data_IF_710475819488
#
_entry.id   IF_710475819488
#
_cell.length_a   1.000
_cell.length_b   1.000
_cell.length_c   1.000
_cell.angle_alpha   90.00
_cell.angle_beta   90.00
_cell.angle_gamma   90.00
#
_symmetry.space_group_name_H-M   'P 1'
#
loop_
_entity.id
_entity.type
_entity.pdbx_description
1 polymer ?
#
# COMPACT_ATOMS: atom_id res chain seq x y z
N UNK A 1 -3.35 15.04 -18.74
CA UNK A 1 -3.59 14.53 -17.16
C UNK A 1 -4.93 15.54 -16.68
N UNK A 2 -6.11 14.80 -16.23
CA UNK A 2 -7.20 15.08 -16.15
C UNK A 2 -7.66 15.85 -14.48
N UNK A 3 -6.33 15.35 -13.90
CA UNK A 3 -6.14 15.82 -12.41
C UNK A 3 -4.66 16.57 -11.77
N UNK A 4 -4.00 17.09 -13.04
CA UNK A 4 -2.70 17.79 -12.66
C UNK A 4 -1.78 17.16 -12.04
N UNK A 5 -1.95 15.81 -12.20
CA UNK A 5 -0.54 14.90 -11.82
C UNK A 5 -0.30 14.17 -13.43
N UNK A 6 1.14 13.68 -12.74
CA UNK A 6 2.01 12.56 -14.06
C UNK A 6 2.80 11.88 -13.14
N UNK A 7 2.41 10.13 -13.50
CA UNK A 7 3.23 9.15 -13.51
C UNK A 7 4.63 9.34 -14.03
N UNK A 8 5.25 9.03 -12.76
CA UNK A 8 6.70 8.90 -13.44
C UNK A 8 7.13 7.57 -13.77
N UNK A 9 8.44 7.49 -14.63
CA UNK A 9 8.50 6.07 -15.85
C UNK A 9 9.44 5.38 -14.78
N UNK A 10 8.84 3.58 -14.42
CA UNK A 10 9.87 3.04 -13.34
C UNK A 10 9.37 2.68 -12.01
N UNK A 11 10.08 1.90 -11.07
CA UNK A 11 9.43 1.37 -9.87
C UNK A 11 10.48 2.33 -9.01
N UNK A 12 10.34 2.44 -8.00
CA UNK A 12 10.58 3.53 -7.13
C UNK A 12 11.52 2.51 -6.47
N UNK A 13 13.01 2.52 -6.25
CA UNK A 13 14.13 1.37 -5.27
C UNK A 13 14.33 2.53 -4.07
N UNK A 14 14.78 1.40 -3.32
CA UNK A 14 15.32 1.97 -1.82
C UNK A 14 15.84 0.82 -1.15
N UNK A 15 17.52 1.21 -0.82
CA UNK A 15 18.23 -0.07 -0.30
C UNK A 15 18.22 0.18 1.16
N UNK A 16 17.47 0.81 1.88
CA UNK A 16 17.38 0.63 3.09
C UNK A 16 16.14 -0.24 3.51
N UNK A 17 15.09 0.00 2.40
CA UNK A 17 13.79 -0.87 2.68
C UNK A 17 14.10 -2.47 1.68
N UNK A 18 15.13 -2.14 1.04
CA UNK A 18 16.29 -3.93 0.81
C UNK A 18 16.41 -4.39 1.89
N UNK A 19 16.85 -4.20 2.68
CA UNK A 19 17.58 -4.50 4.29
C UNK A 19 16.70 -5.08 4.98
N UNK A 20 15.09 -4.23 4.58
CA UNK A 20 14.07 -4.38 5.53
C UNK A 20 13.42 -5.86 5.25
N UNK A 21 13.16 -5.89 3.77
CA UNK A 21 11.59 -6.56 3.01
C UNK A 21 12.50 -7.78 2.34
N UNK A 22 13.91 -7.77 2.03
CA UNK A 22 14.66 -8.22 1.17
C UNK A 22 14.42 -8.17 -0.58
N UNK A 23 13.62 -7.22 -0.56
CA UNK A 23 13.69 -6.13 -1.89
C UNK A 23 13.61 -5.00 -2.29
N UNK A 24 14.43 -4.61 -2.63
CA UNK A 24 14.50 -2.73 -3.19
C UNK A 24 13.33 -2.28 -3.78
N UNK A 25 12.27 -2.90 -4.03
CA UNK A 25 11.09 -2.53 -4.38
C UNK A 25 10.53 -2.93 -3.95
N UNK A 26 9.93 -2.86 -2.43
CA UNK A 26 9.16 -3.02 -2.04
C UNK A 26 9.67 -2.05 0.02
N UNK A 27 9.32 -0.67 -0.94
CA UNK A 27 9.60 0.60 0.19
C UNK A 27 8.98 0.53 1.08
N UNK A 28 9.67 0.56 2.57
CA UNK A 28 9.29 0.73 3.74
C UNK A 28 9.06 2.28 4.48
N UNK A 29 7.96 2.98 4.20
CA UNK A 29 7.33 4.02 4.48
C UNK A 29 7.37 4.31 6.58
N UNK A 30 7.98 5.59 6.66
CA UNK A 30 7.96 5.46 8.13
C UNK A 30 7.15 6.73 8.53
N UNK A 31 7.69 7.83 7.50
CA UNK A 31 7.38 9.43 7.57
C UNK A 31 6.24 9.72 6.74
N UNK A 32 5.36 10.35 7.06
CA UNK A 32 4.25 10.78 6.31
C UNK A 32 4.24 12.32 6.62
N UNK A 33 3.23 12.87 5.56
CA UNK A 33 3.27 14.13 5.40
C UNK A 33 1.72 15.27 6.30
N UNK A 34 2.07 16.06 5.91
CA UNK A 34 1.49 16.81 7.31
C UNK A 34 -0.47 16.91 7.20
N UNK A 35 -0.92 15.85 5.81
CA UNK A 35 -1.91 16.20 5.62
C UNK A 35 -3.34 14.91 6.53
N UNK A 36 -4.03 15.23 6.36
CA UNK A 36 -5.15 15.03 7.94
C UNK A 36 -5.51 13.13 7.22
N UNK A 37 -4.89 12.95 6.48
CA UNK A 37 -5.57 11.80 5.93
C UNK A 37 -4.44 10.73 6.35
N UNK A 38 -2.98 11.28 6.74
CA UNK A 38 -1.96 10.68 7.21
C UNK A 38 -1.35 11.53 8.67
N UNK A 39 -1.63 12.56 9.05
CA UNK A 39 -1.17 13.24 10.36
C UNK A 39 -0.41 12.54 11.12
N UNK A 40 -1.85 11.70 11.45
CA UNK A 40 -1.34 10.98 13.25
C UNK A 40 -0.73 9.56 13.02
N UNK A 41 -0.09 9.07 11.25
CA UNK A 41 0.44 7.69 11.12
C UNK A 41 1.39 7.66 11.46
N UNK A 42 1.53 6.52 12.70
CA UNK A 42 2.54 6.03 13.46
C UNK A 42 3.64 5.13 13.14
N UNK A 43 2.38 3.72 12.11
CA UNK A 43 3.63 2.95 11.86
C UNK A 43 4.10 2.58 10.94
N UNK A 44 4.30 1.52 10.33
CA UNK A 44 5.09 1.53 8.95
C UNK A 44 3.88 1.03 7.83
N UNK A 45 4.65 1.52 6.57
CA UNK A 45 3.59 1.09 5.39
C UNK A 45 4.75 0.41 4.63
N UNK A 46 4.25 -0.47 3.73
CA UNK A 46 4.95 -1.07 2.50
C UNK A 46 4.41 -1.00 1.50
N UNK A 47 5.34 -0.52 0.47
CA UNK A 47 4.52 -0.46 -1.29
C UNK A 47 5.20 -1.43 -1.79
N UNK A 48 5.08 -2.48 -2.60
CA UNK A 48 5.91 -2.75 -3.67
C UNK A 48 5.86 -2.68 -4.94
N UNK A 49 6.81 -2.56 -5.30
CA UNK A 49 6.29 -1.94 -6.70
C UNK A 49 6.20 -0.76 -6.82
N UNK A 50 5.93 0.15 -6.23
CA UNK A 50 5.37 1.61 -6.13
C UNK A 50 6.29 2.50 -7.50
N UNK A 51 5.51 3.73 -7.99
CA UNK A 51 5.79 4.50 -9.19
C UNK A 51 6.13 5.87 -7.91
N UNK A 52 6.52 7.18 -8.70
CA UNK A 52 6.55 8.32 -8.30
C UNK A 52 5.60 9.01 -9.01
N UNK A 53 5.15 9.85 -8.20
CA UNK A 53 3.93 11.19 -9.40
C UNK A 53 4.67 12.07 -8.94
N UNK A 54 4.51 13.06 -10.08
CA UNK A 54 5.27 14.37 -10.14
C UNK A 54 4.08 15.09 -9.90
N UNK A 55 4.09 16.94 -9.95
CA UNK A 55 3.13 17.74 -10.03
C UNK A 55 3.71 18.72 -10.20
N UNK A 56 3.18 19.23 -11.64
CA UNK A 56 4.13 20.20 -12.36
C UNK A 56 3.84 21.26 -11.86
N UNK A 57 5.07 21.98 -11.68
CA UNK A 57 4.89 23.46 -11.22
C UNK A 57 3.95 24.34 -12.15
N UNK A 58 3.32 24.91 -11.49
CA UNK A 58 1.85 25.79 -11.64
C UNK A 58 0.98 25.23 -10.87
N UNK A 59 0.65 24.67 -10.17
CA UNK A 59 -0.38 23.83 -8.88
C UNK A 59 0.28 23.89 -7.40
N UNK A 60 1.77 24.81 -7.32
CA UNK A 60 1.70 25.26 -5.80
C UNK A 60 0.72 25.31 -5.28
N UNK A 61 0.91 25.68 -3.93
CA UNK A 61 -0.36 25.63 -2.95
C UNK A 61 -1.03 26.95 -2.74
N UNK A 62 -2.34 26.30 -2.90
CA UNK A 62 -3.20 27.32 -2.78
C UNK A 62 -3.41 28.56 -2.16
N UNK A 63 -2.52 29.50 -1.96
CA UNK A 63 -2.47 30.55 -0.57
C UNK A 63 -3.18 31.48 -1.60
N UNK A 64 -3.49 31.57 -2.72
CA UNK A 64 -3.54 32.97 -3.81
C UNK A 64 -4.29 32.39 -5.38
N UNK A 65 -4.78 31.36 -5.48
CA UNK A 65 -5.85 31.34 -7.15
C UNK A 65 -7.10 31.64 -6.42
N UNK A 66 -7.29 32.91 -6.82
CA UNK A 66 -9.13 33.15 -6.76
C UNK A 66 -9.88 32.15 -7.09
N UNK A 67 -10.71 31.34 -6.51
CA UNK A 67 -11.46 30.53 -6.59
C UNK A 67 -12.61 30.52 -8.28
N UNK A 68 -11.96 30.19 -8.90
CA UNK A 68 -12.76 30.42 -10.53
C UNK A 68 -14.48 29.66 -10.15
N UNK A 69 -15.64 30.45 -10.01
CA UNK A 69 -16.69 29.90 -9.76
C UNK A 69 -17.44 28.89 -10.45
N UNK A 70 -16.70 28.46 -11.47
CA UNK A 70 -16.94 27.44 -12.24
C UNK A 70 -16.30 26.12 -12.14
N UNK A 71 -15.44 26.23 -11.18
CA UNK A 71 -14.66 24.67 -10.26
C UNK A 71 -13.86 24.31 -11.20
N UNK A 72 -13.74 24.23 -12.48
CA UNK A 72 -13.53 22.97 -13.22
C UNK A 72 -11.88 22.59 -13.52
N UNK A 73 -11.13 23.38 -13.22
CA UNK A 73 -9.86 23.75 -13.52
C UNK A 73 -8.73 23.82 -11.91
N UNK A 74 -9.44 24.48 -10.97
CA UNK A 74 -8.81 24.71 -9.59
C UNK A 74 -8.33 23.28 -8.87
N UNK A 75 -7.81 22.38 -9.13
CA UNK A 75 -7.36 21.35 -8.52
C UNK A 75 -6.29 22.14 -7.58
N UNK A 76 -6.23 21.52 -6.03
CA UNK A 76 -4.95 21.59 -5.15
C UNK A 76 -4.30 19.88 -4.62
N UNK A 77 -3.29 20.55 -4.98
CA UNK A 77 -2.50 19.48 -4.93
C UNK A 77 -1.52 19.14 -3.15
N UNK A 78 -1.78 17.71 -2.15
CA UNK A 78 -1.29 17.86 -1.22
C UNK A 78 -0.25 16.49 -1.52
N UNK A 79 0.69 16.24 -1.14
CA UNK A 79 1.64 15.17 -1.26
C UNK A 79 1.27 14.49 0.41
N UNK A 80 0.67 13.30 0.26
CA UNK A 80 0.26 12.36 1.45
C UNK A 80 1.46 11.55 1.81
N UNK A 81 2.50 10.72 1.01
CA UNK A 81 3.75 9.84 1.21
C UNK A 81 4.75 10.44 0.36
N UNK A 82 5.63 10.90 0.70
CA UNK A 82 6.98 10.81 -0.18
C UNK A 82 8.08 9.58 0.23
N UNK A 83 9.04 9.59 -0.47
CA UNK A 83 10.13 8.73 -0.06
C UNK A 83 11.15 9.17 0.40
N UNK A 84 12.18 8.50 0.89
CA UNK A 84 13.30 8.83 1.39
C UNK A 84 14.21 9.38 0.47
N UNK A 85 15.35 10.67 0.65
CA UNK A 85 15.88 11.28 -0.21
C UNK A 85 16.80 10.70 -1.49
N UNK A 86 17.25 8.85 -0.47
CA UNK A 86 18.34 8.29 -1.09
C UNK A 86 17.24 7.06 -1.93
N UNK A 87 16.56 7.26 -2.14
CA UNK A 87 15.36 6.55 -3.26
C UNK A 87 15.49 6.87 -4.48
N UNK A 88 15.24 6.14 -5.70
CA UNK A 88 15.24 6.66 -6.59
C UNK A 88 14.08 6.18 -7.64
N UNK A 89 13.80 6.38 -8.87
CA UNK A 89 12.95 5.71 -9.78
C UNK A 89 13.92 5.14 -10.75
N UNK A 90 13.89 3.52 -10.41
CA UNK A 90 14.37 2.39 -11.52
C UNK A 90 13.87 2.12 -12.72
N UNK A 91 14.33 2.50 -14.16
CA UNK A 91 13.70 2.24 -15.23
C UNK A 91 14.62 1.10 -15.76
N UNK A 92 15.43 0.82 -15.83
CA UNK A 92 16.15 -0.30 -15.98
C UNK A 92 15.59 -2.13 -15.21
N UNK A 93 15.98 -2.98 -15.56
CA UNK A 93 16.04 -4.30 -15.32
C UNK A 93 16.23 -4.29 -13.73
N UNK A 94 15.41 -4.44 -13.35
CA UNK A 94 15.40 -4.72 -12.04
C UNK A 94 15.82 -6.37 -11.26
N UNK A 95 16.31 -6.80 -11.89
CA UNK A 95 16.77 -8.36 -11.62
C UNK A 95 18.07 -8.62 -11.57
N UNK A 96 18.72 -7.04 -11.94
CA UNK A 96 20.10 -7.33 -11.63
C UNK A 96 20.76 -6.08 -10.85
N UNK A 97 21.82 -6.69 -9.82
CA UNK A 97 21.93 -5.87 -8.94
C UNK A 97 21.90 -4.23 -9.15
N UNK A 98 20.62 -3.56 -8.25
CA UNK A 98 19.80 -2.43 -8.34
C UNK A 98 20.95 -0.79 -8.01
N UNK A 99 21.14 -0.47 -9.17
CA UNK A 99 22.36 0.74 -8.73
C UNK A 99 21.78 1.63 -9.75
N UNK A 100 21.89 3.32 -9.08
CA UNK A 100 21.20 4.29 -9.30
C UNK A 100 22.02 4.47 -10.72
N UNK A 101 21.54 4.77 -11.98
CA UNK A 101 22.00 5.04 -12.99
C UNK A 101 21.93 6.82 -13.44
N UNK A 102 23.13 7.60 -13.16
CA UNK A 102 22.42 9.01 -13.27
C UNK A 102 22.78 9.50 -14.75
N UNK A 103 21.46 9.96 -15.29
CA UNK A 103 20.84 10.91 -16.08
C UNK A 103 20.09 9.45 -16.72
N UNK A 104 19.66 8.54 -16.36
CA UNK A 104 18.52 7.73 -16.78
C UNK A 104 17.49 7.34 -15.47
N UNK A 105 17.63 7.46 -14.56
CA UNK A 105 16.99 7.71 -13.31
C UNK A 105 16.78 8.92 -12.64
N UNK A 106 15.55 8.74 -12.29
CA UNK A 106 15.19 9.51 -11.34
C UNK A 106 15.25 10.00 -10.14
N UNK A 107 16.14 10.69 -9.64
CA UNK A 107 16.39 10.84 -8.10
C UNK A 107 15.40 10.96 -6.98
N UNK A 108 15.27 10.10 -6.00
CA UNK A 108 14.41 11.33 -4.91
C UNK A 108 14.78 12.32 -4.07
N UNK A 109 13.69 12.90 -3.11
CA UNK A 109 12.51 11.97 -2.68
C UNK A 109 11.47 12.49 -4.03
N UNK A 110 10.95 11.32 -4.27
CA UNK A 110 9.35 11.28 -5.04
C UNK A 110 8.40 11.01 -4.09
N UNK A 111 7.24 11.21 -4.93
CA UNK A 111 6.16 11.52 -4.18
C UNK A 111 5.53 10.00 -4.75
N UNK A 112 4.78 9.21 -3.91
CA UNK A 112 4.23 8.02 -4.13
C UNK A 112 2.80 7.83 -3.95
N UNK A 113 2.33 9.14 -3.17
CA UNK A 113 0.84 9.50 -2.81
C UNK A 113 0.57 10.78 -2.76
N UNK A 114 -0.65 11.33 -3.68
CA UNK A 114 -1.04 12.82 -3.67
C UNK A 114 -2.69 12.59 -3.39
N UNK A 115 -3.18 13.56 -2.35
CA UNK A 115 -4.30 14.49 -2.10
C UNK A 115 -4.63 15.06 -3.24
N UNK A 116 -5.84 15.14 -3.97
CA UNK A 116 -5.86 16.05 -5.12
C UNK A 116 -7.83 16.37 -4.24
N UNK A 117 -8.13 17.74 -4.45
CA UNK A 117 -9.38 18.09 -3.77
C UNK A 117 -9.48 19.82 -4.80
N UNK A 118 -11.03 20.02 -5.38
CA UNK A 118 -11.43 21.03 -5.43
C UNK A 118 -12.80 21.17 -5.31
N UNK A 119 -13.29 22.39 -4.85
CA UNK A 119 -14.75 22.98 -5.01
C UNK A 119 -15.21 23.47 -5.97
N UNK A 120 -16.37 22.51 -6.41
CA UNK A 120 -17.57 23.28 -7.44
C UNK A 120 -19.15 23.18 -6.68
N UNK A 121 -19.61 24.41 -6.86
CA UNK A 121 -21.03 24.44 -6.82
C UNK A 121 -21.16 24.21 -4.90
N UNK A 122 -20.30 24.34 -3.95
CA UNK A 122 -20.00 24.55 -2.80
C UNK A 122 -20.03 22.56 -2.12
N UNK A 123 -19.40 22.15 -3.44
CA UNK A 123 -19.35 20.99 -2.69
C UNK A 123 -17.63 20.95 -2.77
N UNK A 124 -17.37 19.92 -1.78
CA UNK A 124 -15.87 19.28 -1.89
C UNK A 124 -15.81 17.93 -2.80
N UNK A 125 -14.86 18.07 -3.53
CA UNK A 125 -14.59 16.77 -4.32
C UNK A 125 -13.21 16.45 -4.14
N UNK A 126 -12.60 15.28 -3.31
CA UNK A 126 -11.50 14.43 -2.97
C UNK A 126 -11.03 13.48 -3.80
N UNK A 127 -9.57 13.24 -4.01
CA UNK A 127 -9.30 12.46 -5.19
C UNK A 127 -8.12 11.83 -4.09
N UNK A 128 -7.71 10.57 -3.95
CA UNK A 128 -6.67 10.38 -3.42
C UNK A 128 -6.24 9.33 -4.44
N UNK A 129 -4.77 9.31 -4.77
CA UNK A 129 -3.95 8.99 -5.65
C UNK A 129 -2.49 8.39 -4.86
N UNK A 130 -3.08 7.01 -5.17
CA UNK A 130 -1.28 6.12 -4.57
C UNK A 130 -1.13 4.91 -5.39
N UNK A 131 0.13 5.58 -5.86
CA UNK A 131 0.96 4.83 -7.03
C UNK A 131 1.53 3.58 -6.59
N UNK A 132 0.49 2.36 -6.24
CA UNK A 132 1.12 1.28 -5.77
C UNK A 132 -0.59 0.38 -5.71
N UNK A 133 -0.51 -0.50 -6.62
CA UNK A 133 -1.97 -1.06 -6.62
C UNK A 133 -2.41 -2.62 -5.73
N UNK A 134 -0.90 -2.87 -4.77
CA UNK A 134 -0.74 -4.21 -3.92
C UNK A 134 -0.78 -3.79 -2.68
N UNK A 135 -0.49 -2.33 -2.20
CA UNK A 135 -0.70 -1.85 -0.87
C UNK A 135 -1.72 -2.04 0.09
N UNK A 136 -2.59 -2.29 -0.50
CA UNK A 136 -4.44 -2.75 -0.06
C UNK A 136 -4.85 -3.92 -0.47
N UNK A 137 -3.86 -4.71 -0.46
CA UNK A 137 -4.33 -6.09 -0.86
C UNK A 137 -4.18 -7.27 0.26
N UNK A 138 -5.03 -8.15 0.40
CA UNK A 138 -4.92 -9.39 1.82
C UNK A 138 -3.41 -9.45 1.98
N UNK A 139 -2.01 -9.48 1.06
CA UNK A 139 -0.85 -9.76 1.15
C UNK A 139 0.04 -9.03 2.24
N UNK A 140 -0.82 -7.27 1.82
CA UNK A 140 0.03 -6.83 2.93
C UNK A 140 -0.61 -6.06 3.45
N UNK A 141 -1.77 -5.88 4.01
CA UNK A 141 -2.47 -5.64 5.26
C UNK A 141 -2.60 -6.47 6.23
N UNK A 142 -2.67 -7.60 6.12
CA UNK A 142 -2.35 -9.03 6.96
C UNK A 142 -1.26 -8.99 7.20
N UNK A 143 -0.14 -8.97 6.90
CA UNK A 143 1.02 -9.02 7.19
C UNK A 143 1.88 -7.78 7.82
N UNK A 144 1.66 -6.62 7.80
CA UNK A 144 1.45 -5.05 8.24
C UNK A 144 0.53 -4.26 8.64
N UNK A 145 -0.02 -4.53 9.85
CA UNK A 145 -1.33 -3.62 10.43
C UNK A 145 -1.12 -2.24 9.36
N UNK A 146 0.06 -1.66 9.48
CA UNK A 146 -0.05 -0.14 9.19
C UNK A 146 -0.58 0.10 7.84
N UNK A 147 -0.66 -0.59 6.51
CA UNK A 147 -1.35 -0.96 5.35
C UNK A 147 -2.59 -1.04 5.49
N UNK A 148 -3.24 -1.58 6.61
CA UNK A 148 -4.23 -1.76 6.56
C UNK A 148 -5.21 -0.36 7.51
N UNK A 149 -4.73 0.09 8.29
CA UNK A 149 -4.48 1.12 9.05
C UNK A 149 -4.91 2.86 7.99
N UNK A 150 -3.33 2.89 7.26
CA UNK A 150 -3.79 3.93 5.96
C UNK A 150 -4.62 4.25 5.13
N UNK A 151 -5.13 2.50 4.63
CA UNK A 151 -6.43 2.42 3.62
C UNK A 151 -7.29 2.88 4.36
N UNK A 152 -7.75 2.48 5.78
CA UNK A 152 -9.08 3.39 6.25
C UNK A 152 -9.13 4.44 6.59
N UNK A 153 -7.82 5.16 7.01
CA UNK A 153 -7.62 6.62 6.85
C UNK A 153 -8.01 7.18 5.31
N UNK A 154 -7.47 6.83 4.35
CA UNK A 154 -7.68 7.49 3.40
C UNK A 154 -9.12 7.27 2.80
N UNK A 155 -9.56 6.12 3.08
CA UNK A 155 -10.88 6.15 2.95
C UNK A 155 -12.03 7.08 3.64
N UNK A 156 -11.73 7.19 4.75
CA UNK A 156 -12.71 8.10 5.77
C UNK A 156 -12.60 9.43 5.51
N UNK A 157 -11.07 9.87 5.32
CA UNK A 157 -10.93 11.11 3.97
C UNK A 157 -11.67 11.25 3.27
N UNK A 158 -11.53 10.38 2.16
CA UNK A 158 -12.36 10.48 1.16
C UNK A 158 -14.16 10.55 0.90
N UNK A 159 -14.80 10.09 2.50
CA UNK A 159 -16.24 9.98 2.45
C UNK A 159 -16.46 11.17 3.46
N UNK A 160 -15.44 12.01 3.45
CA UNK A 160 -15.91 13.60 3.79
C UNK A 160 -16.07 13.16 5.27
N UNK A 161 -15.41 11.98 6.26
CA UNK A 161 -15.76 11.91 7.62
C UNK A 161 -14.75 12.54 8.56
N UNK A 162 -14.66 13.39 8.34
CA UNK A 162 -13.44 14.29 8.71
C UNK A 162 -13.09 14.44 10.77
N UNK A 163 -14.73 14.02 11.15
CA UNK A 163 -14.06 13.53 12.61
C UNK A 163 -13.83 11.80 12.47
N UNK A 164 -13.65 11.05 11.81
CA UNK A 164 -12.68 10.00 12.33
C UNK A 164 -11.08 9.88 11.47
N UNK A 165 -10.78 11.23 11.08
CA UNK A 165 -9.40 11.49 10.68
C UNK A 165 -8.52 11.53 11.80
N UNK A 166 -9.34 11.83 12.79
CA UNK A 166 -8.59 11.46 14.35
C UNK A 166 -8.53 10.92 15.13
N UNK A 167 -9.38 9.88 14.62
CA UNK A 167 -10.05 8.79 15.90
C UNK A 167 -8.86 7.79 14.74
N UNK A 168 -7.90 7.33 15.92
CA UNK A 168 -6.95 5.81 15.30
C UNK A 168 -8.23 5.18 15.28
N UNK A 169 -8.67 4.25 14.25
CA UNK A 169 -9.51 3.17 14.07
C UNK A 169 -8.58 2.16 14.76
N UNK A 170 -9.09 1.74 16.11
CA UNK A 170 -8.56 0.56 16.54
C UNK A 170 -9.01 -0.26 15.88
N UNK A 171 -7.66 -1.01 15.09
CA UNK A 171 -7.43 -2.03 14.43
C UNK A 171 -7.42 -3.11 15.62
N UNK A 172 -8.20 -4.51 15.77
CA UNK A 172 -8.30 -5.31 16.95
C UNK A 172 -6.88 -5.67 16.02
N UNK A 173 -5.67 -5.95 16.31
CA UNK A 173 -4.39 -6.87 15.83
C UNK A 173 -4.72 -8.34 15.30
N UNK A 174 -4.94 -8.41 14.98
CA UNK A 174 -6.10 -9.72 14.05
C UNK A 174 -4.54 -10.70 14.70
N UNK A 175 -4.84 -11.63 15.62
CA UNK A 175 -3.92 -12.88 15.85
C UNK A 175 -3.78 -13.56 14.52
N UNK A 176 -2.23 -12.78 14.35
CA UNK A 176 -0.97 -13.77 13.10
C UNK A 176 -1.08 -14.43 13.80
N UNK A 177 -1.04 -15.93 13.35
CA UNK A 177 -0.69 -16.84 13.29
C UNK A 177 0.94 -17.32 12.63
N UNK A 178 1.58 -17.40 13.27
CA UNK A 178 3.09 -16.96 12.97
C UNK A 178 3.28 -18.46 13.09
N UNK A 179 3.41 -19.21 12.22
CA UNK A 179 3.24 -20.38 12.40
C UNK A 179 5.23 -21.07 11.76
N UNK A 180 6.38 -21.78 12.55
CA UNK A 180 7.60 -21.60 11.88
C UNK A 180 7.30 -22.46 10.67
N UNK A 181 8.24 -22.46 9.86
CA UNK A 181 8.34 -23.36 8.55
C UNK A 181 8.18 -24.85 8.79
N UNK A 182 8.38 -25.76 9.91
CA UNK A 182 8.31 -27.02 10.32
C UNK A 182 6.96 -27.11 10.76
N UNK A 183 6.25 -26.17 11.69
CA UNK A 183 4.85 -26.15 12.31
C UNK A 183 3.76 -26.52 10.88
N UNK A 184 4.19 -25.19 9.90
CA UNK A 184 3.35 -25.56 8.54
C UNK A 184 3.65 -26.71 8.15
N UNK A 185 4.91 -27.39 7.97
CA UNK A 185 4.67 -28.71 7.07
C UNK A 185 4.38 -29.90 8.12
N UNK A 186 4.23 -29.77 9.21
CA UNK A 186 3.42 -30.21 9.73
C UNK A 186 2.13 -30.29 9.78
N UNK A 187 1.61 -28.93 9.69
CA UNK A 187 -0.26 -29.22 9.56
C UNK A 187 -0.40 -29.78 8.51
N UNK A 188 0.37 -29.08 7.26
CA UNK A 188 0.03 -29.69 5.76
C UNK A 188 0.25 -31.04 5.30
N UNK A 189 1.13 -31.72 6.22
CA UNK A 189 1.23 -33.29 6.00
C UNK A 189 0.00 -34.12 6.98
N UNK A 190 -0.18 -33.32 8.16
CA UNK A 190 -1.36 -33.89 8.82
C UNK A 190 -2.49 -33.43 8.53
N UNK A 191 -3.13 -32.76 7.54
CA UNK A 191 -4.96 -31.85 7.60
C UNK A 191 -4.87 -32.44 6.11
N UNK A 192 -3.60 -32.81 5.02
CA UNK A 192 -3.99 -32.51 3.65
C UNK A 192 -3.65 -34.07 3.06
N UNK A 193 -3.10 -34.97 4.11
CA UNK A 193 -2.78 -36.39 3.78
C UNK A 193 -3.12 -37.74 4.94
N UNK A 194 -2.60 -37.29 5.85
CA UNK A 194 -2.73 -37.97 7.56
C UNK A 194 -4.29 -38.25 7.63
N UNK A 195 -4.99 -37.11 8.13
CA UNK A 195 -6.47 -37.03 8.37
C UNK A 195 -7.59 -37.76 7.00
N UNK A 196 -7.10 -37.32 6.09
CA UNK A 196 -7.77 -38.31 4.73
C UNK A 196 -7.62 -39.41 4.49
N UNK A 197 -6.19 -40.07 4.13
CA UNK A 197 -5.68 -41.41 4.37
C UNK A 197 -6.55 -42.30 5.42
N UNK A 198 -6.50 -41.65 7.20
CA UNK A 198 -7.29 -42.46 8.02
C UNK A 198 -8.55 -42.82 7.98
N UNK A 199 -9.72 -41.52 7.42
CA UNK A 199 -11.06 -41.55 7.09
C UNK A 199 -11.30 -42.75 6.17
N UNK A 200 -10.23 -42.61 4.97
CA UNK A 200 -10.42 -43.62 3.90
C UNK A 200 -10.26 -44.80 4.10
N UNK A 201 -9.16 -45.26 4.66
CA UNK A 201 -8.74 -46.26 5.41
C UNK A 201 -10.04 -46.90 6.53
N UNK A 202 -10.29 -46.07 7.35
CA UNK A 202 -11.68 -46.35 8.35
C UNK A 202 -12.76 -46.66 7.46
N UNK A 203 -13.32 -46.10 6.00
CA UNK A 203 -14.19 -46.43 5.54
C UNK A 203 -13.94 -47.86 4.88
N UNK A 204 -13.15 -48.02 4.44
CA UNK A 204 -12.84 -48.99 3.28
C UNK A 204 -13.23 -50.11 4.92
N UNK A 205 -12.07 -50.02 5.87
CA UNK A 205 -12.11 -51.28 7.21
C UNK A 205 -13.63 -51.79 7.28
N UNK A 206 -14.34 -50.16 7.37
CA UNK A 206 -15.97 -50.65 7.71
C UNK A 206 -16.66 -51.30 6.78
N UNK A 207 -16.07 -50.71 5.63
CA UNK A 207 -17.01 -51.61 4.44
C UNK A 207 -16.70 -53.25 4.35
N UNK A 208 -15.53 -53.61 4.44
CA UNK A 208 -14.93 -54.66 4.76
C UNK A 208 -15.76 -55.59 5.61
N UNK A 209 -15.83 -55.19 6.69
CA UNK A 209 -16.36 -55.55 7.77
C UNK A 209 -17.78 -55.91 7.76
N UNK A 210 -18.27 -54.92 7.08
CA UNK A 210 -19.74 -55.25 6.95
C UNK A 210 -20.33 -55.99 5.70
N UNK A 211 -19.66 -56.41 5.00
CA UNK A 211 -19.50 -57.36 3.70
C UNK A 211 -19.12 -58.66 3.83
N UNK A 212 -18.49 -59.17 5.69
CA UNK A 212 -18.63 -60.54 5.71
C UNK A 212 -19.18 -60.89 6.83
N UNK A 213 -20.41 -59.88 7.09
CA UNK A 213 -21.46 -60.05 7.74
C UNK A 213 -22.78 -60.45 6.88
#
# INVERSE_FOLDING_TARGET
EQLGIEFEAGTIVDQVSQQITGSATALVIAEYGTHPAVANFRDNTVFPGACGITIPEGDAPAESKPANLDGEDDWQHQVLIDTRTASWAETGPLNRGIRFDKGKDLPGPLNLAVAVSRTIKDKEQRVAVVCDGDFASNAFIMRNGGNLDLAMSITNWLSHDDAYVNVPVRTVSDQVLQLSNTARTIFVVLFVFIIPLSLTAAGIGIWLRRRKR
#
